data_IF_742307299004
#
_entry.id   IF_742307299004
#
_cell.length_a   1.000
_cell.length_b   1.000
_cell.length_c   1.000
_cell.angle_alpha   90.00
_cell.angle_beta   90.00
_cell.angle_gamma   90.00
#
_symmetry.space_group_name_H-M   'P 1'
#
loop_
_entity.id
_entity.type
_entity.pdbx_description
1 polymer ?
#
# COMPACT_ATOMS: atom_id res chain seq x y z
N UNK A 1 1.94 16.88 -9.76
CA UNK A 1 0.27 16.76 -9.91
C UNK A 1 0.47 15.04 -9.71
N UNK A 2 1.02 14.27 -10.47
CA UNK A 2 1.10 12.90 -9.96
C UNK A 2 2.20 12.46 -8.81
N UNK A 3 2.80 13.13 -8.69
CA UNK A 3 3.69 12.86 -7.75
C UNK A 3 3.46 12.99 -6.34
N UNK A 4 2.68 14.47 -6.85
CA UNK A 4 1.92 14.52 -5.41
C UNK A 4 0.99 14.05 -4.96
N UNK A 5 -0.20 13.15 -5.56
CA UNK A 5 -0.64 11.81 -5.15
C UNK A 5 0.23 10.45 -4.78
N UNK A 6 1.29 10.23 -5.57
CA UNK A 6 1.77 9.35 -5.03
C UNK A 6 2.67 9.37 -3.90
N UNK A 7 2.86 10.85 -3.08
CA UNK A 7 3.28 10.92 -1.92
C UNK A 7 2.50 10.70 -0.86
N UNK A 8 1.26 11.41 -1.53
CA UNK A 8 -0.09 10.90 -0.50
C UNK A 8 -0.37 9.48 -0.55
N UNK A 9 -0.17 8.66 -1.16
CA UNK A 9 -0.12 7.24 -1.25
C UNK A 9 0.83 6.41 -0.37
N UNK A 10 1.95 6.96 -0.66
CA UNK A 10 3.25 6.61 0.12
C UNK A 10 3.37 6.75 1.41
N UNK A 11 2.38 7.37 1.94
CA UNK A 11 2.49 8.07 3.40
C UNK A 11 1.15 7.18 3.86
N UNK A 12 -0.28 6.89 3.03
CA UNK A 12 -0.87 5.94 3.55
C UNK A 12 -0.39 4.81 4.02
N UNK A 13 0.38 4.05 2.90
CA UNK A 13 0.53 2.79 2.86
C UNK A 13 1.76 2.52 3.49
N UNK A 14 1.89 3.87 4.75
CA UNK A 14 3.32 3.50 5.77
C UNK A 14 2.90 3.04 6.59
N UNK A 15 1.51 3.11 7.01
CA UNK A 15 0.67 3.07 8.29
C UNK A 15 0.15 1.48 7.90
N UNK A 16 0.21 0.98 8.98
CA UNK A 16 -0.59 -0.44 9.57
C UNK A 16 -1.93 -1.08 8.67
N UNK A 17 -2.78 -0.37 8.66
CA UNK A 17 -3.80 -0.09 8.05
C UNK A 17 -4.14 1.20 7.17
N UNK A 18 -3.32 0.82 5.29
CA UNK A 18 -3.22 1.77 4.41
C UNK A 18 -5.08 2.72 4.93
N UNK A 19 -5.08 4.22 4.72
CA UNK A 19 -6.47 5.04 4.74
C UNK A 19 -6.59 5.59 3.36
N UNK A 20 -8.13 5.58 2.68
CA UNK A 20 -7.99 5.64 1.80
C UNK A 20 -8.41 7.21 1.60
N UNK A 21 -7.72 7.71 -0.06
CA UNK A 21 -7.23 8.85 0.00
C UNK A 21 -8.94 9.51 -1.51
N UNK A 22 -8.96 10.43 -0.89
CA UNK A 22 -9.57 11.33 -1.81
C UNK A 22 -9.55 13.08 -1.33
N UNK A 23 -8.76 13.89 -2.33
CA UNK A 23 -8.30 14.66 -2.35
C UNK A 23 -8.41 15.55 -3.37
N UNK A 24 -7.91 17.15 -3.58
CA UNK A 24 -8.01 17.92 -4.68
C UNK A 24 -6.94 18.66 -4.57
N UNK A 25 -5.84 18.28 -5.79
CA UNK A 25 -4.71 18.79 -5.84
C UNK A 25 -4.48 19.09 -7.46
N UNK A 26 -4.51 20.94 -7.18
CA UNK A 26 -4.35 21.79 -8.76
C UNK A 26 -5.13 21.61 -9.26
N UNK A 27 -6.69 21.71 -8.79
CA UNK A 27 -8.06 21.40 -9.79
C UNK A 27 -8.61 20.28 -10.46
N UNK A 28 -7.38 18.93 -9.58
CA UNK A 28 -8.15 17.54 -10.22
C UNK A 28 -8.22 16.45 -8.98
N UNK A 29 -9.57 15.92 -8.73
CA UNK A 29 -9.39 15.29 -7.96
C UNK A 29 -9.21 13.96 -8.04
N UNK A 30 -8.06 13.42 -7.04
CA UNK A 30 -7.38 11.83 -6.87
C UNK A 30 -8.19 11.02 -5.35
N UNK A 31 -8.44 9.67 -6.06
CA UNK A 31 -9.44 8.88 -5.05
C UNK A 31 -8.50 7.79 -5.59
N UNK A 32 -8.33 7.37 -4.50
CA UNK A 32 -7.72 6.04 -4.08
C UNK A 32 -8.30 4.88 -3.36
N UNK A 33 -8.97 3.69 -3.24
CA UNK A 33 -9.29 3.40 -2.58
C UNK A 33 -8.66 1.79 -2.64
N UNK A 34 -8.11 1.69 -1.25
CA UNK A 34 -7.84 0.19 -0.93
C UNK A 34 -8.63 -0.88 -0.33
N UNK A 35 -7.95 -2.08 -0.23
CA UNK A 35 -8.68 -3.16 -0.13
C UNK A 35 -7.63 -4.13 0.43
N UNK A 36 -8.25 -5.18 1.29
CA UNK A 36 -7.58 -6.17 1.48
C UNK A 36 -7.18 -6.38 3.07
N UNK A 37 -5.82 -6.29 3.90
CA UNK A 37 -5.61 -6.96 5.45
C UNK A 37 -4.22 -6.30 5.14
N UNK A 38 -3.53 -6.22 6.56
CA UNK A 38 -2.03 -6.06 6.99
C UNK A 38 -1.38 -6.45 5.83
N UNK A 39 -1.64 -7.52 5.98
CA UNK A 39 -0.77 -8.78 5.45
C UNK A 39 -0.69 -8.61 3.76
N UNK A 40 -1.66 -8.53 2.97
CA UNK A 40 -1.88 -8.13 1.62
C UNK A 40 -3.11 -6.96 1.21
N UNK A 41 -2.00 -6.03 1.35
CA UNK A 41 -3.27 -5.03 0.64
C UNK A 41 -3.05 -4.51 -1.12
N UNK A 42 -4.08 -4.83 -1.58
CA UNK A 42 -4.63 -4.78 -2.83
C UNK A 42 -5.11 -3.06 -3.20
N UNK A 43 -5.41 -2.66 -4.30
CA UNK A 43 -6.43 -1.83 -4.95
C UNK A 43 -7.24 -1.98 -5.24
N UNK A 44 -8.72 -0.73 -5.17
CA UNK A 44 -9.83 -1.13 -5.85
C UNK A 44 -10.06 -0.03 -6.44
N UNK A 45 -9.63 1.38 -6.54
CA UNK A 45 -9.76 2.27 -7.59
C UNK A 45 -8.42 3.06 -7.32
N UNK A 46 -8.14 3.82 -8.55
CA UNK A 46 -7.69 4.89 -8.43
C UNK A 46 -7.51 5.75 -9.75
N UNK A 47 -8.49 6.93 -9.22
CA UNK A 47 -9.06 7.62 -10.05
C UNK A 47 -8.57 9.14 -10.01
N UNK A 48 -8.94 9.61 -11.35
CA UNK A 48 -8.18 11.18 -11.22
C UNK A 48 -9.14 12.14 -11.79
N UNK A 49 -10.02 12.69 -11.63
CA UNK A 49 -10.93 13.58 -12.12
C UNK A 49 -10.69 14.98 -12.20
N UNK A 50 -11.26 15.79 -13.70
CA UNK A 50 -10.57 17.17 -14.14
C UNK A 50 -11.85 17.97 -12.66
N UNK A 51 -11.79 19.03 -12.99
CA UNK A 51 -12.89 20.64 -12.22
C UNK A 51 -13.76 19.98 -13.19
N UNK A 52 -14.44 19.33 -14.22
CA UNK A 52 -15.80 19.07 -14.16
C UNK A 52 -16.27 17.58 -13.69
N UNK A 53 -15.35 17.03 -13.25
CA UNK A 53 -16.17 15.91 -12.36
C UNK A 53 -15.77 14.46 -13.25
N UNK A 54 -15.01 14.71 -14.33
CA UNK A 54 -15.11 13.62 -15.48
C UNK A 54 -13.87 12.90 -15.34
N UNK A 55 -13.85 11.69 -15.91
CA UNK A 55 -12.63 10.56 -15.38
C UNK A 55 -11.50 11.29 -16.55
N UNK A 56 -10.56 11.39 -16.20
CA UNK A 56 -8.94 11.77 -16.57
C UNK A 56 -8.32 10.22 -16.98
N UNK A 57 -9.17 9.49 -17.70
CA UNK A 57 -8.54 7.96 -18.07
C UNK A 57 -6.89 7.69 -18.22
N UNK A 58 -6.51 8.52 -18.93
CA UNK A 58 -4.95 8.64 -18.64
C UNK A 58 -4.43 8.82 -17.48
N UNK A 59 -4.23 9.76 -16.49
CA UNK A 59 -4.27 10.15 -15.58
C UNK A 59 -4.14 9.27 -14.55
N UNK A 60 -5.77 8.09 -14.37
CA UNK A 60 -6.02 7.78 -13.67
C UNK A 60 -5.30 6.30 -13.72
N UNK A 61 -4.92 5.98 -15.12
CA UNK A 61 -4.29 4.72 -15.54
C UNK A 61 -2.44 4.95 -15.20
N UNK A 62 -2.17 6.14 -15.34
CA UNK A 62 -0.92 6.29 -14.53
C UNK A 62 -0.53 6.03 -13.32
N UNK A 63 -1.67 6.89 -12.08
CA UNK A 63 -1.59 6.55 -11.11
C UNK A 63 -1.73 5.57 -10.55
N UNK A 64 -2.83 4.68 -11.16
CA UNK A 64 -3.09 3.25 -11.04
C UNK A 64 -1.82 2.20 -10.83
N UNK A 65 -0.72 2.17 -11.89
CA UNK A 65 0.58 1.62 -11.93
C UNK A 65 1.19 2.25 -10.70
N UNK A 66 1.63 3.60 -10.77
CA UNK A 66 2.13 3.94 -9.86
C UNK A 66 1.90 3.41 -8.21
N UNK A 67 0.28 3.18 -7.67
CA UNK A 67 -0.08 2.66 -7.16
C UNK A 67 0.25 1.16 -6.47
N UNK A 68 0.20 0.86 -7.66
CA UNK A 68 0.29 -1.22 -7.69
C UNK A 68 1.89 -1.15 -7.34
N UNK A 69 2.71 -0.40 -8.14
CA UNK A 69 4.22 -0.46 -7.79
C UNK A 69 4.55 -0.04 -6.22
N UNK A 70 3.88 0.55 -5.88
CA UNK A 70 3.74 0.87 -4.30
C UNK A 70 3.62 -0.45 -3.54
N UNK A 71 2.26 -0.89 -3.42
CA UNK A 71 1.64 -2.11 -2.93
C UNK A 71 2.29 -3.31 -3.04
N UNK A 72 2.85 -3.40 -4.34
CA UNK A 72 3.87 -4.61 -4.45
C UNK A 72 5.13 -4.32 -3.82
N UNK A 73 6.08 -3.48 -3.64
CA UNK A 73 6.53 -3.00 -2.31
C UNK A 73 6.55 -3.29 -1.15
N UNK A 74 5.52 -2.70 -0.76
CA UNK A 74 4.97 -2.72 0.68
C UNK A 74 4.77 -4.34 1.08
N UNK A 75 3.96 -4.66 0.93
CA UNK A 75 3.33 -6.29 0.77
C UNK A 75 4.54 -7.30 0.60
N UNK A 76 5.80 -6.55 0.00
CA UNK A 76 7.03 -7.71 -0.24
C UNK A 76 7.96 -7.72 0.95
N UNK A 77 8.12 -6.35 1.45
CA UNK A 77 8.85 -6.12 3.00
C UNK A 77 7.89 -6.08 4.06
N UNK A 78 6.60 -6.25 3.99
CA UNK A 78 6.01 -6.08 5.22
C UNK A 78 6.03 -8.51 5.26
N UNK A 79 6.20 -8.67 4.34
CA UNK A 79 6.14 -9.99 4.53
C UNK A 79 7.77 -10.58 4.97
N UNK A 80 8.67 -9.92 4.29
CA UNK A 80 10.11 -10.24 4.88
C UNK A 80 10.09 -9.62 6.51
N UNK A 81 9.46 -8.74 6.94
CA UNK A 81 9.37 -8.18 8.39
C UNK A 81 8.77 -9.80 9.12
N UNK A 82 7.32 -9.94 8.73
CA UNK A 82 6.68 -11.10 9.35
C UNK A 82 7.89 -12.60 9.17
N UNK A 83 8.31 -12.53 8.39
CA UNK A 83 9.27 -14.07 8.57
C UNK A 83 10.69 -13.44 9.32
N UNK A 84 10.90 -12.53 9.21
CA UNK A 84 12.34 -12.31 10.37
C UNK A 84 11.87 -12.62 11.75
N UNK A 85 10.78 -12.01 11.75
CA UNK A 85 10.18 -12.19 12.86
C UNK A 85 9.70 -13.45 14.04
N UNK A 86 9.07 -14.04 12.90
CA UNK A 86 9.28 -15.34 13.17
C UNK A 86 10.12 -16.38 13.26
N UNK A 87 11.15 -15.96 12.46
CA UNK A 87 12.99 -16.63 12.65
C UNK A 87 13.36 -16.57 14.20
N UNK A 88 13.47 -15.20 14.62
CA UNK A 88 13.99 -14.77 16.18
C UNK A 88 12.95 -15.62 16.89
N UNK A 89 11.43 -15.50 16.61
CA UNK A 89 10.95 -16.40 17.80
C UNK A 89 11.17 -17.78 17.79
N UNK A 90 11.50 -18.86 16.47
CA UNK A 90 11.92 -19.82 16.76
C UNK A 90 13.10 -19.64 17.14
N UNK A 91 14.30 -18.92 17.29
CA UNK A 91 15.40 -19.26 18.09
C UNK A 91 15.79 -18.89 19.48
N UNK A 92 14.41 -17.79 19.73
CA UNK A 92 14.29 -18.02 21.04
C UNK A 92 13.70 -19.07 21.36
N UNK A 93 12.97 -19.86 21.13
CA UNK A 93 11.96 -20.93 21.65
C UNK A 93 12.90 -22.01 21.64
N UNK A 94 14.35 -21.91 20.60
CA UNK A 94 15.33 -23.13 20.35
C UNK A 94 15.96 -23.07 21.63
N UNK A 95 16.37 -21.58 21.92
CA UNK A 95 17.62 -21.22 23.12
C UNK A 95 16.84 -22.12 24.77
N UNK A 96 15.45 -21.80 24.89
CA UNK A 96 14.96 -22.37 26.04
C UNK A 96 15.02 -23.65 25.93
N UNK A 97 15.12 -24.54 25.30
CA UNK A 97 14.98 -26.09 24.56
C UNK A 97 13.04 -26.83 24.11
N UNK A 98 12.83 -25.95 23.25
CA UNK A 98 11.73 -25.78 22.79
C UNK A 98 11.87 -26.13 21.31
N UNK A 99 12.06 -27.43 20.85
CA UNK A 99 11.96 -27.31 19.41
C UNK A 99 10.69 -27.52 18.46
N UNK A 100 10.66 -26.37 17.79
CA UNK A 100 9.46 -26.07 16.90
C UNK A 100 9.90 -27.49 15.60
N UNK A 101 10.39 -28.61 15.77
CA UNK A 101 10.34 -28.84 14.24
C UNK A 101 9.20 -28.68 13.34
N UNK A 102 9.00 -28.96 11.73
CA UNK A 102 8.26 -28.65 10.82
C UNK A 102 8.89 -30.13 10.48
#
# INVERSE_FOLDING_TARGET
MIQMSVDLVSKSLAENNPYDIDDCISGFRFIVEFKGNEDNVGILTADVLDSDWLLNIEASQLLRNEVQILLNTRNTEYRYLLNQANEIQRDRLEEIGINIGL
#
